data_IF_835018024942
#
_entry.id   IF_835018024942
#
_cell.length_a   1.000
_cell.length_b   1.000
_cell.length_c   1.000
_cell.angle_alpha   90.00
_cell.angle_beta   90.00
_cell.angle_gamma   90.00
#
_symmetry.space_group_name_H-M   'P 1'
#
loop_
_entity.id
_entity.type
_entity.pdbx_description
1 polymer ?
#
# COMPACT_ATOMS: atom_id res chain seq x y z
N UNK A 1 12.85 -5.75 -49.08
CA UNK A 1 11.40 -5.17 -49.67
C UNK A 1 10.85 -6.13 -49.89
N UNK A 2 9.31 -5.94 -48.89
CA UNK A 2 8.19 -5.91 -49.86
C UNK A 2 7.90 -4.91 -48.87
N UNK A 3 6.69 -3.31 -49.02
CA UNK A 3 5.90 -2.93 -48.52
C UNK A 3 4.35 -3.51 -48.01
N UNK A 4 4.63 -3.05 -46.52
CA UNK A 4 2.96 -2.97 -46.08
C UNK A 4 2.94 -2.05 -46.33
N UNK A 5 1.42 -1.87 -46.51
CA UNK A 5 -0.14 -0.96 -46.59
C UNK A 5 -0.44 -0.46 -45.19
N UNK A 6 -0.73 0.84 -45.48
CA UNK A 6 -1.35 1.98 -44.55
C UNK A 6 -2.85 1.44 -44.40
N UNK A 7 -3.36 1.85 -43.41
CA UNK A 7 -4.65 2.53 -42.76
C UNK A 7 -5.43 2.00 -42.42
N UNK A 8 -6.21 1.82 -41.18
CA UNK A 8 -7.56 2.16 -40.77
C UNK A 8 -7.03 2.66 -39.64
N UNK A 9 -7.76 3.74 -38.40
CA UNK A 9 -8.92 4.19 -38.79
C UNK A 9 -10.09 4.16 -37.91
N UNK A 10 -9.45 5.08 -36.38
CA UNK A 10 -10.68 5.38 -35.01
C UNK A 10 -12.05 4.14 -35.13
N UNK A 11 -11.86 4.21 -33.94
CA UNK A 11 -13.47 3.84 -32.58
C UNK A 11 -13.36 4.99 -31.30
N UNK A 12 -13.74 5.81 -31.46
CA UNK A 12 -14.55 6.18 -30.21
C UNK A 12 -15.70 5.58 -29.44
N UNK A 13 -15.30 4.98 -28.44
CA UNK A 13 -16.76 4.49 -27.42
C UNK A 13 -17.80 5.45 -26.64
N UNK A 14 -18.46 6.05 -27.31
CA UNK A 14 -19.29 6.85 -26.24
C UNK A 14 -20.18 5.65 -25.88
N UNK A 15 -20.55 5.63 -24.64
CA UNK A 15 -21.80 4.79 -24.46
C UNK A 15 -22.45 6.14 -23.53
N UNK A 16 -23.87 6.05 -23.70
CA UNK A 16 -25.02 6.88 -22.59
C UNK A 16 -25.01 6.77 -21.54
N UNK A 17 -24.64 7.41 -20.30
CA UNK A 17 -25.27 7.37 -18.73
C UNK A 17 -26.81 8.07 -18.89
N UNK A 18 -27.85 7.13 -18.56
CA UNK A 18 -28.99 7.27 -18.43
C UNK A 18 -29.04 7.78 -16.70
N UNK A 19 -29.28 8.97 -16.55
CA UNK A 19 -29.92 9.46 -15.30
C UNK A 19 -30.72 9.26 -14.43
N UNK A 20 -30.99 7.89 -13.69
CA UNK A 20 -31.70 7.90 -12.64
C UNK A 20 -31.57 8.73 -11.32
N UNK A 21 -32.12 9.82 -10.86
CA UNK A 21 -32.43 10.32 -10.25
C UNK A 21 -32.55 9.45 -8.58
N UNK A 22 -31.63 9.52 -8.11
CA UNK A 22 -31.34 8.48 -6.79
C UNK A 22 -32.75 9.35 -5.52
N UNK A 23 -33.47 7.99 -5.41
CA UNK A 23 -34.78 8.68 -4.15
C UNK A 23 -34.04 9.15 -2.85
N UNK A 24 -34.71 10.37 -2.45
CA UNK A 24 -34.37 11.04 -1.30
C UNK A 24 -34.32 9.66 0.21
N UNK A 25 -35.17 8.97 0.29
CA UNK A 25 -35.07 8.06 1.43
C UNK A 25 -34.00 7.20 1.45
N UNK A 26 -33.25 6.67 0.26
CA UNK A 26 -31.93 6.09 0.18
C UNK A 26 -31.03 6.59 0.72
N UNK A 27 -30.79 8.37 0.46
CA UNK A 27 -29.86 9.08 0.92
C UNK A 27 -29.50 9.10 2.53
N UNK A 28 -30.83 9.38 2.81
CA UNK A 28 -30.90 9.51 4.14
C UNK A 28 -30.51 8.25 5.31
N UNK A 29 -30.96 7.07 4.50
CA UNK A 29 -30.19 5.43 5.78
C UNK A 29 -28.86 5.33 5.27
N UNK A 30 -28.17 5.63 3.89
CA UNK A 30 -26.92 5.96 3.94
C UNK A 30 -25.98 6.73 4.98
N UNK A 31 -26.57 7.95 5.01
CA UNK A 31 -25.82 9.00 5.87
C UNK A 31 -26.00 8.72 7.47
N UNK A 32 -26.97 7.85 7.81
CA UNK A 32 -27.13 7.74 9.23
C UNK A 32 -26.19 6.25 9.52
N UNK A 33 -25.80 5.66 8.58
CA UNK A 33 -25.04 4.65 9.01
C UNK A 33 -23.88 4.72 8.75
N UNK A 34 -23.64 5.73 8.06
CA UNK A 34 -22.14 6.29 7.85
C UNK A 34 -21.56 6.86 8.97
N UNK A 35 -22.73 7.50 10.15
CA UNK A 35 -22.05 8.16 11.09
C UNK A 35 -21.61 7.13 12.21
N UNK A 36 -22.88 6.43 12.55
CA UNK A 36 -22.40 5.07 13.51
C UNK A 36 -21.21 4.52 13.07
N UNK A 37 -20.98 4.08 12.20
CA UNK A 37 -19.45 3.59 11.47
C UNK A 37 -18.38 4.29 11.70
N UNK A 38 -18.66 5.50 11.29
CA UNK A 38 -16.81 6.82 12.01
C UNK A 38 -16.96 6.63 13.01
N UNK A 39 -18.12 6.64 14.20
CA UNK A 39 -17.92 6.36 15.62
C UNK A 39 -17.44 5.27 16.31
N UNK A 40 -17.69 3.99 15.34
CA UNK A 40 -17.26 2.78 15.89
C UNK A 40 -15.89 2.49 15.68
N UNK A 41 -15.24 3.28 14.30
CA UNK A 41 -13.84 3.35 14.20
C UNK A 41 -12.95 3.61 14.82
N UNK A 42 -13.43 5.18 15.25
CA UNK A 42 -12.94 5.84 16.29
C UNK A 42 -12.53 5.56 17.58
N UNK A 43 -13.56 4.83 17.88
CA UNK A 43 -13.53 4.32 19.09
C UNK A 43 -12.32 3.02 19.10
N UNK A 44 -12.59 2.20 17.93
CA UNK A 44 -12.26 0.92 17.90
C UNK A 44 -10.29 1.30 17.52
N UNK A 45 -10.05 2.44 16.88
CA UNK A 45 -8.70 2.90 16.95
C UNK A 45 -8.27 3.31 18.35
N UNK A 46 -8.90 3.92 18.99
CA UNK A 46 -8.35 4.34 20.57
C UNK A 46 -8.13 4.11 21.38
N UNK A 47 -9.66 2.63 21.51
CA UNK A 47 -9.23 1.80 22.78
C UNK A 47 -8.82 -0.10 22.18
N UNK A 48 -9.17 -0.17 21.21
CA UNK A 48 -8.54 -1.90 20.71
C UNK A 48 -6.84 -1.74 19.84
N UNK A 49 -7.05 -0.51 18.86
CA UNK A 49 -5.68 -0.55 18.01
C UNK A 49 -4.91 0.35 19.07
N UNK A 50 -5.47 1.15 19.77
CA UNK A 50 -4.92 1.87 21.01
C UNK A 50 -3.20 2.43 20.01
N UNK A 51 -4.00 3.04 19.08
CA UNK A 51 -2.87 4.10 18.02
C UNK A 51 -3.21 5.58 17.90
N UNK A 52 -2.67 6.65 17.47
CA UNK A 52 -2.61 8.03 17.78
C UNK A 52 -3.86 7.89 16.14
N UNK A 53 -5.03 8.40 16.46
CA UNK A 53 -6.30 8.39 15.46
C UNK A 53 -6.13 9.45 14.49
N UNK A 54 -5.88 9.00 13.36
CA UNK A 54 -5.75 9.89 11.92
C UNK A 54 -7.14 11.07 12.10
N UNK A 55 -6.72 12.35 11.98
CA UNK A 55 -7.20 13.64 12.42
C UNK A 55 -8.76 13.22 11.12
N UNK A 56 -8.56 12.56 9.91
CA UNK A 56 -9.81 12.69 8.79
C UNK A 56 -10.58 11.36 8.88
N UNK A 57 -10.13 10.72 9.49
CA UNK A 57 -10.98 9.21 9.68
C UNK A 57 -12.50 9.40 9.74
N UNK A 58 -12.99 10.53 10.07
CA UNK A 58 -14.67 10.13 9.65
C UNK A 58 -14.92 10.19 8.14
N UNK A 59 -13.79 11.28 8.05
CA UNK A 59 -14.05 12.36 6.69
C UNK A 59 -13.90 11.00 5.16
N UNK A 60 -12.49 10.21 5.60
CA UNK A 60 -12.64 9.21 4.80
C UNK A 60 -13.38 8.21 4.36
N UNK A 61 -13.76 7.86 6.20
CA UNK A 61 -15.16 6.90 5.51
C UNK A 61 -15.80 7.49 4.46
N UNK A 62 -16.46 8.62 4.55
CA UNK A 62 -17.77 9.65 4.03
C UNK A 62 -17.22 9.35 2.37
N UNK A 63 -16.14 9.53 2.25
CA UNK A 63 -14.98 9.92 0.97
C UNK A 63 -15.38 8.27 0.47
N UNK A 64 -14.81 7.27 0.88
CA UNK A 64 -15.05 5.95 0.55
C UNK A 64 -16.50 5.25 0.34
N UNK A 65 -17.25 5.87 1.16
CA UNK A 65 -18.78 5.50 0.81
C UNK A 65 -19.45 6.06 -0.52
N UNK A 66 -19.02 7.80 -0.33
CA UNK A 66 -19.30 7.79 -1.92
C UNK A 66 -18.62 7.76 -3.36
N UNK A 67 -17.29 7.37 -3.31
CA UNK A 67 -16.57 6.50 -3.74
C UNK A 67 -17.25 5.14 -5.05
N UNK A 68 -18.92 4.22 -3.91
CA UNK A 68 -19.65 3.27 -3.82
C UNK A 68 -18.69 1.94 -3.08
N UNK A 69 -17.54 2.39 -1.81
CA UNK A 69 -17.41 1.57 -1.44
C UNK A 69 -18.20 0.95 -0.10
N UNK A 70 -18.30 -0.09 0.46
CA UNK A 70 -19.28 -0.83 1.76
C UNK A 70 -18.15 -0.42 2.49
N UNK A 71 -19.22 0.30 3.54
CA UNK A 71 -18.06 0.01 4.76
C UNK A 71 -18.26 -0.86 5.83
N UNK A 72 -16.89 -1.36 6.32
CA UNK A 72 -17.28 -2.60 7.35
C UNK A 72 -16.77 -2.26 8.59
N UNK A 73 -17.22 -3.15 9.76
CA UNK A 73 -16.72 -2.96 10.72
C UNK A 73 -14.97 -3.11 11.09
N UNK A 74 -14.66 -2.13 11.64
CA UNK A 74 -12.95 -2.01 12.16
C UNK A 74 -12.47 -3.72 12.83
N UNK A 75 -13.18 -4.06 13.37
CA UNK A 75 -13.36 -5.65 13.95
C UNK A 75 -12.97 -7.00 12.86
N UNK A 76 -13.82 -6.91 11.60
CA UNK A 76 -13.80 -7.71 10.33
C UNK A 76 -12.32 -7.75 10.12
N UNK A 77 -11.75 -8.52 10.62
CA UNK A 77 -10.11 -8.39 10.43
C UNK A 77 -9.81 -10.32 10.01
N UNK A 78 -10.68 -11.25 9.89
CA UNK A 78 -10.23 -12.30 9.36
C UNK A 78 -9.79 -12.56 7.84
N UNK A 79 -8.17 -13.26 7.73
CA UNK A 79 -8.35 -12.53 6.35
C UNK A 79 -7.14 -11.95 5.88
N UNK A 80 -6.97 -10.79 6.83
CA UNK A 80 -6.32 -9.42 6.61
C UNK A 80 -5.18 -9.67 7.36
N UNK A 81 -4.06 -8.97 6.88
CA UNK A 81 -3.15 -8.58 7.75
C UNK A 81 -3.30 -8.53 9.06
N UNK A 82 -2.29 -8.99 9.94
CA UNK A 82 -2.81 -8.75 11.14
C UNK A 82 -2.53 -7.48 11.84
N UNK A 83 -2.14 -6.41 11.31
CA UNK A 83 -1.92 -5.18 11.84
C UNK A 83 -3.02 -4.25 11.06
N UNK A 84 -3.71 -4.81 10.18
CA UNK A 84 -4.72 -3.84 9.50
C UNK A 84 -6.29 -3.36 9.86
N UNK A 85 -6.52 -2.34 9.93
CA UNK A 85 -8.27 -1.98 10.74
C UNK A 85 -8.81 -1.72 9.54
N UNK A 86 -9.73 -2.70 9.00
CA UNK A 86 -10.17 -2.39 7.69
C UNK A 86 -11.42 -1.42 7.93
N UNK A 87 -11.27 -0.57 6.64
CA UNK A 87 -12.22 0.45 6.72
C UNK A 87 -13.99 0.45 5.37
N UNK A 88 -13.18 -0.57 4.60
CA UNK A 88 -14.53 -0.53 3.81
C UNK A 88 -13.78 -1.71 2.80
N UNK A 89 -14.42 -1.86 1.59
CA UNK A 89 -14.23 -3.17 0.92
C UNK A 89 -15.16 -2.69 -0.73
N UNK A 90 -14.81 -2.47 -1.63
CA UNK A 90 -15.08 -2.68 -3.30
C UNK A 90 -14.73 -3.81 -3.90
N UNK A 91 -15.66 -4.28 -5.16
CA UNK A 91 -15.25 -4.82 -6.06
C UNK A 91 -13.90 -4.51 -6.72
N UNK A 92 -13.12 -5.44 -6.86
CA UNK A 92 -12.16 -5.15 -8.39
C UNK A 92 -12.29 -6.26 -8.92
N UNK A 93 -11.72 -5.60 -10.19
CA UNK A 93 -11.40 -6.83 -10.71
C UNK A 93 -10.12 -7.56 -11.26
N UNK A 94 -9.73 -8.46 -11.04
CA UNK A 94 -7.92 -8.99 -10.40
C UNK A 94 -7.49 -8.84 -11.75
N UNK A 95 -6.16 -7.90 -11.24
CA UNK A 95 -5.31 -7.10 -12.39
C UNK A 95 -4.37 -8.52 -12.64
N UNK A 96 -3.61 -9.48 -13.64
CA UNK A 96 -2.63 -10.73 -13.36
C UNK A 96 -1.30 -9.43 -12.84
N UNK A 97 -0.67 -10.37 -11.91
CA UNK A 97 0.65 -9.77 -11.22
C UNK A 97 0.79 -9.35 -9.75
N UNK A 98 -0.77 -8.48 -9.37
CA UNK A 98 -0.63 -7.83 -8.30
C UNK A 98 -0.80 -8.67 -7.10
N UNK A 99 -0.17 -9.15 -6.05
CA UNK A 99 -0.01 -10.11 -5.52
C UNK A 99 -0.87 -9.79 -3.71
N UNK A 100 -1.61 -8.70 -4.13
CA UNK A 100 -2.54 -7.64 -3.19
C UNK A 100 -3.76 -8.24 -3.43
N UNK A 101 -4.39 -8.28 -4.44
CA UNK A 101 -5.27 -8.80 -4.65
C UNK A 101 -5.52 -10.24 -5.03
N UNK A 102 -6.05 -10.87 -4.14
CA UNK A 102 -7.22 -12.50 -4.56
C UNK A 102 -8.53 -12.35 -4.81
N UNK A 103 -9.19 -13.49 -5.84
CA UNK A 103 -10.87 -12.81 -5.72
C UNK A 103 -11.30 -11.47 -6.78
N UNK A 104 -12.08 -11.12 -6.45
CA UNK A 104 -13.11 -10.13 -7.16
C UNK A 104 -13.06 -9.04 -5.64
N UNK A 105 -12.60 -8.76 -4.56
CA UNK A 105 -12.47 -7.56 -3.80
C UNK A 105 -11.60 -7.53 -3.02
N UNK A 106 -11.62 -5.85 -2.40
CA UNK A 106 -10.20 -5.68 -1.92
C UNK A 106 -10.62 -4.59 -0.86
N UNK A 107 -10.04 -4.47 0.05
CA UNK A 107 -9.95 -4.07 1.46
C UNK A 107 -9.17 -2.75 1.55
N UNK A 108 -10.06 -1.59 1.87
CA UNK A 108 -8.88 0.18 2.07
C UNK A 108 -9.15 -0.56 3.61
N UNK A 109 -8.24 -0.53 4.14
CA UNK A 109 -7.61 -0.40 5.56
C UNK A 109 -6.94 1.18 5.86
N UNK A 110 -6.45 0.90 7.63
CA UNK A 110 -5.52 1.82 7.91
C UNK A 110 -4.41 0.54 8.54
N UNK A 111 -3.16 0.87 8.07
CA UNK A 111 -2.45 -0.19 8.66
C UNK A 111 -1.61 0.48 10.34
N UNK A 112 -1.53 -0.24 11.25
CA UNK A 112 -1.33 0.31 12.41
C UNK A 112 -0.17 -0.38 12.52
N UNK A 113 0.98 0.48 12.24
CA UNK A 113 2.64 -0.36 12.07
C UNK A 113 2.82 -0.16 14.13
N UNK A 114 3.53 -1.12 14.03
CA UNK A 114 4.20 -1.85 15.16
C UNK A 114 4.63 -0.67 16.11
N UNK A 115 5.61 0.05 15.19
CA UNK A 115 6.41 1.29 15.50
C UNK A 115 6.36 2.29 15.59
N UNK A 116 5.54 3.48 16.23
CA UNK A 116 5.28 4.58 15.39
C UNK A 116 6.20 5.61 14.72
N UNK A 117 7.81 5.22 15.10
CA UNK A 117 8.88 6.00 14.61
C UNK A 117 9.22 5.83 12.79
N UNK A 118 7.99 4.62 12.74
CA UNK A 118 8.53 3.95 10.89
C UNK A 118 7.47 4.53 9.92
N UNK A 119 6.56 5.16 10.64
CA UNK A 119 5.17 5.69 10.18
C UNK A 119 4.88 7.01 10.66
N UNK A 120 3.95 7.61 8.77
CA UNK A 120 3.80 8.92 9.56
C UNK A 120 2.19 8.95 9.94
N UNK A 121 1.90 8.14 11.02
CA UNK A 121 0.34 7.77 11.30
C UNK A 121 0.39 6.26 11.12
N UNK A 122 -1.08 6.77 10.86
CA UNK A 122 -1.65 4.80 9.85
C UNK A 122 -1.98 5.12 8.51
N UNK A 123 -1.34 4.77 8.05
CA UNK A 123 -0.99 4.58 6.53
C UNK A 123 -2.41 4.11 5.98
N UNK A 124 -2.85 4.55 4.43
CA UNK A 124 -4.24 3.77 4.18
C UNK A 124 -3.88 2.52 3.10
N UNK A 125 -4.16 1.20 3.08
CA UNK A 125 -3.53 0.44 2.36
C UNK A 125 -5.01 -0.55 1.87
N UNK A 126 -4.58 -1.21 1.14
CA UNK A 126 -5.51 -2.17 -0.04
C UNK A 126 -4.56 -3.56 0.35
N UNK A 127 -5.94 -4.33 0.71
CA UNK A 127 -5.51 -5.84 0.31
C UNK A 127 -6.73 -6.65 0.35
N UNK A 128 -6.97 -7.65 -0.48
CA UNK A 128 -7.98 -8.70 -0.69
C UNK A 128 -7.48 -9.63 0.58
N UNK A 129 -9.01 -10.06 0.83
CA UNK A 129 -8.26 -11.39 1.95
C UNK A 129 -7.33 -12.46 1.72
N UNK A 130 -6.54 -12.82 2.46
CA UNK A 130 -5.35 -13.94 2.32
C UNK A 130 -4.63 -13.83 1.54
N UNK A 131 -4.49 -12.42 0.71
CA UNK A 131 -3.15 -12.15 -0.16
C UNK A 131 -2.59 -12.03 0.72
N UNK A 132 -0.94 -12.35 0.13
CA UNK A 132 0.52 -12.69 0.67
C UNK A 132 0.80 -10.85 1.12
N UNK A 133 -0.26 -9.76 -0.03
CA UNK A 133 0.58 -8.81 0.21
C UNK A 133 -0.38 -7.40 0.30
N UNK A 134 -0.21 -6.46 0.76
CA UNK A 134 -1.04 -5.01 0.83
C UNK A 134 -0.21 -4.10 -0.12
N UNK A 135 -0.90 -3.32 -0.50
CA UNK A 135 -0.93 -1.83 -1.19
C UNK A 135 -0.64 -0.72 -0.41
N UNK A 136 0.38 -0.28 -0.45
CA UNK A 136 0.33 1.61 -0.10
C UNK A 136 -1.03 2.13 -0.69
N UNK A 137 -1.93 2.87 -0.69
CA UNK A 137 -2.43 3.59 -1.26
C UNK A 137 -2.32 5.50 -1.03
N UNK A 138 -2.30 5.56 0.30
CA UNK A 138 -1.94 6.69 0.75
C UNK A 138 -0.88 6.59 2.16
N UNK A 139 -0.20 7.90 2.56
CA UNK A 139 0.55 7.41 3.64
C UNK A 139 -0.40 8.17 4.99
N UNK A 140 -1.20 9.34 4.61
CA UNK A 140 -2.29 9.71 5.79
C UNK A 140 -3.23 9.14 5.20
N UNK A 141 -4.60 9.90 5.95
CA UNK A 141 -5.45 9.78 5.14
C UNK A 141 -5.89 12.12 4.58
N UNK A 142 -5.12 12.60 4.98
CA UNK A 142 -5.28 13.98 4.31
C UNK A 142 -4.58 13.35 2.76
N UNK A 143 -3.53 12.68 2.94
CA UNK A 143 -3.05 12.44 1.33
C UNK A 143 -4.17 11.36 0.44
N UNK A 144 -4.75 10.36 1.10
CA UNK A 144 -6.14 9.80 0.34
C UNK A 144 -6.75 11.01 0.24
N UNK A 145 -7.38 11.74 1.10
CA UNK A 145 -8.32 12.89 0.47
C UNK A 145 -7.81 13.86 -0.33
N UNK A 146 -6.75 14.20 -0.50
CA UNK A 146 -6.41 15.35 -1.19
C UNK A 146 -6.23 14.65 -3.12
N UNK A 147 -5.62 13.99 -2.74
CA UNK A 147 -5.67 13.07 -3.87
C UNK A 147 -7.26 12.81 -4.62
N UNK A 148 -8.24 12.08 -3.99
CA UNK A 148 -9.42 11.75 -4.20
C UNK A 148 -10.08 13.09 -4.58
N UNK A 149 -9.87 14.13 -4.29
CA UNK A 149 -10.74 15.09 -4.11
C UNK A 149 -9.99 15.94 -5.79
N UNK A 150 -8.93 15.70 -6.17
CA UNK A 150 -8.19 16.50 -7.10
C UNK A 150 -8.18 15.30 -7.86
N UNK A 151 -8.18 14.27 -8.11
CA UNK A 151 -9.03 13.22 -9.25
C UNK A 151 -10.51 14.04 -9.67
N UNK A 152 -11.36 14.15 -8.91
CA UNK A 152 -12.52 14.44 -8.97
C UNK A 152 -12.64 15.36 -9.83
N UNK A 153 -12.06 16.59 -8.98
CA UNK A 153 -11.98 18.18 -9.80
C UNK A 153 -11.44 17.91 -11.45
N UNK A 154 -10.51 17.31 -11.61
CA UNK A 154 -9.84 17.11 -13.01
C UNK A 154 -11.05 16.59 -13.79
N UNK A 155 -11.50 15.36 -13.63
CA UNK A 155 -12.70 14.64 -13.97
C UNK A 155 -14.03 15.41 -14.38
N UNK A 156 -14.65 16.33 -13.68
CA UNK A 156 -16.12 16.73 -13.49
C UNK A 156 -15.84 17.68 -12.66
N UNK A 157 -15.37 18.43 -12.14
CA UNK A 157 -15.34 19.53 -11.23
C UNK A 157 -15.76 19.00 -9.64
N UNK A 158 -16.37 19.55 -8.87
CA UNK A 158 -16.79 19.42 -7.54
C UNK A 158 -17.68 18.23 -7.47
N UNK A 159 -17.74 16.97 -6.87
CA UNK A 159 -18.95 16.44 -7.38
C UNK A 159 -18.96 16.04 -6.00
N UNK A 160 -19.71 14.55 -5.98
CA UNK A 160 -20.24 13.43 -5.23
C UNK A 160 -18.67 13.21 -3.94
N UNK A 161 -17.86 13.66 -4.32
CA UNK A 161 -16.75 12.99 -3.03
C UNK A 161 -16.46 14.37 -2.17
N UNK A 162 -16.63 15.60 -3.02
CA UNK A 162 -16.39 17.11 -2.26
C UNK A 162 -17.14 17.19 -1.74
N UNK A 163 -18.49 16.70 -1.92
CA UNK A 163 -20.23 17.03 -0.89
C UNK A 163 -19.91 16.09 0.40
N UNK A 164 -19.58 14.61 0.22
CA UNK A 164 -18.72 13.75 1.44
C UNK A 164 -17.94 14.56 1.99
N UNK A 165 -16.78 15.19 1.60
CA UNK A 165 -15.51 15.32 2.59
C UNK A 165 -16.15 16.64 3.14
N UNK A 166 -17.18 17.77 2.75
CA UNK A 166 -17.56 18.91 3.37
C UNK A 166 -16.44 19.76 3.67
N UNK A 167 -16.47 20.09 4.79
CA UNK A 167 -15.54 21.16 4.88
C UNK A 167 -14.19 20.76 5.88
N UNK A 168 -13.69 19.52 5.96
CA UNK A 168 -12.87 19.13 6.40
C UNK A 168 -12.15 18.85 4.77
N UNK A 169 -12.80 18.49 4.02
CA UNK A 169 -12.20 18.15 2.48
C UNK A 169 -11.85 19.44 2.00
N UNK A 170 -12.23 20.55 2.67
CA UNK A 170 -11.69 21.64 2.12
C UNK A 170 -10.21 22.67 2.71
N UNK A 171 -9.92 22.08 3.94
CA UNK A 171 -8.77 21.91 4.17
C UNK A 171 -7.54 21.67 3.97
N UNK A 172 -7.48 20.59 3.14
CA UNK A 172 -6.88 19.30 2.81
C UNK A 172 -6.84 20.19 0.88
N UNK A 173 -7.77 20.30 0.27
CA UNK A 173 -7.98 20.08 -0.81
C UNK A 173 -8.87 21.93 -1.32
N UNK A 174 -8.23 22.50 -2.44
CA UNK A 174 -8.97 23.83 -2.89
C UNK A 174 -9.50 23.11 -4.36
N UNK A 175 -11.06 23.37 -5.15
CA UNK A 175 -11.40 23.09 -5.61
C UNK A 175 -10.57 24.11 -6.96
N UNK A 176 -10.24 23.58 -8.25
CA UNK A 176 -9.52 24.16 -9.48
C UNK A 176 -7.69 24.27 -8.97
N UNK A 177 -7.71 23.73 -8.25
CA UNK A 177 -6.08 23.66 -7.54
C UNK A 177 -5.45 23.35 -8.50
N UNK A 178 -5.58 22.06 -9.40
CA UNK A 178 -4.63 21.06 -9.95
C UNK A 178 -5.11 21.77 -11.69
N UNK A 179 -5.27 22.73 -12.21
CA UNK A 179 -5.71 23.51 -13.41
C UNK A 179 -5.11 24.96 -13.01
N UNK A 180 -4.85 25.23 -11.28
CA UNK A 180 -4.10 26.75 -10.61
C UNK A 180 -2.52 26.47 -11.34
N UNK A 181 -2.14 24.93 -10.69
CA UNK A 181 -0.76 25.00 -10.52
C UNK A 181 0.38 24.75 -11.95
N UNK A 182 -0.08 25.37 -12.87
CA UNK A 182 0.71 25.05 -14.05
C UNK A 182 1.39 23.86 -14.37
N UNK A 183 1.09 22.90 -13.73
CA UNK A 183 1.71 21.38 -13.87
C UNK A 183 0.85 20.58 -15.32
N UNK A 184 1.53 20.03 -16.09
CA UNK A 184 1.32 19.38 -17.32
C UNK A 184 0.35 18.31 -17.27
N UNK A 185 0.50 17.80 -16.13
CA UNK A 185 -0.79 16.57 -15.71
C UNK A 185 -0.47 16.19 -14.19
N UNK A 186 -2.21 15.65 -13.86
CA UNK A 186 -2.12 15.01 -12.34
C UNK A 186 -1.48 14.37 -11.61
N UNK A 187 -0.44 13.98 -12.22
CA UNK A 187 0.58 13.10 -11.81
C UNK A 187 1.61 13.74 -11.26
N UNK A 188 2.30 15.03 -11.97
CA UNK A 188 2.86 15.99 -11.51
C UNK A 188 2.40 17.04 -10.70
N UNK A 189 1.33 17.46 -10.97
CA UNK A 189 0.54 17.90 -9.50
C UNK A 189 0.60 17.14 -8.02
N UNK A 190 0.40 15.66 -7.80
CA UNK A 190 0.23 15.34 -6.76
C UNK A 190 1.31 15.02 -5.91
N UNK A 191 2.68 14.37 -7.16
CA UNK A 191 3.98 14.16 -6.07
C UNK A 191 4.07 15.36 -5.93
N UNK A 192 3.47 16.87 -6.25
CA UNK A 192 4.47 17.84 -5.84
C UNK A 192 3.73 18.70 -4.77
N UNK A 193 2.60 18.71 -5.00
CA UNK A 193 2.00 19.05 -4.00
C UNK A 193 0.39 18.71 -2.84
N UNK A 194 0.29 17.43 -3.33
CA UNK A 194 -0.77 16.23 -2.28
C UNK A 194 0.58 15.50 -1.48
N UNK A 195 1.38 14.88 -2.15
CA UNK A 195 1.80 14.02 -1.80
C UNK A 195 2.50 12.96 -2.33
N UNK A 196 3.56 11.79 -2.03
CA UNK A 196 4.12 10.44 -2.46
C UNK A 196 3.19 9.77 -2.80
N UNK A 197 2.71 9.22 -4.08
CA UNK A 197 2.12 7.63 -4.03
C UNK A 197 2.98 6.70 -4.70
N UNK A 198 2.70 5.57 -4.37
CA UNK A 198 3.30 4.31 -5.09
C UNK A 198 3.00 4.28 -6.82
N UNK A 199 1.67 3.93 -6.99
CA UNK A 199 1.33 4.07 -8.24
C UNK A 199 1.24 5.21 -9.43
N UNK A 200 1.40 6.63 -8.69
CA UNK A 200 2.03 7.87 -9.19
C UNK A 200 3.14 7.95 -9.82
N UNK A 201 4.27 7.28 -9.24
CA UNK A 201 5.35 7.06 -9.37
C UNK A 201 5.91 6.21 -10.12
N UNK A 202 5.34 5.15 -10.17
CA UNK A 202 5.33 4.05 -11.61
C UNK A 202 5.00 4.04 -12.12
N UNK A 203 3.65 5.14 -12.53
CA UNK A 203 2.85 5.56 -14.04
C UNK A 203 3.66 6.75 -14.42
N UNK A 204 4.53 7.55 -13.20
CA UNK A 204 5.65 8.41 -13.96
C UNK A 204 6.83 7.54 -14.91
N UNK A 205 7.13 6.72 -14.14
CA UNK A 205 8.58 5.36 -14.72
C UNK A 205 7.77 4.91 -15.78
N UNK A 206 7.00 4.37 -16.32
CA UNK A 206 6.14 3.66 -16.80
C UNK A 206 5.83 4.62 -18.27
N UNK A 207 5.50 5.38 -18.43
CA UNK A 207 5.42 6.69 -19.17
C UNK A 207 6.92 7.42 -19.59
N UNK A 208 7.52 7.70 -19.03
CA UNK A 208 9.10 7.79 -19.38
C UNK A 208 9.84 6.30 -20.45
N UNK A 209 9.80 5.52 -19.64
CA UNK A 209 9.74 4.01 -20.60
C UNK A 209 9.03 3.73 -21.57
N UNK A 210 7.96 4.18 -21.58
CA UNK A 210 6.87 3.80 -23.19
C UNK A 210 7.09 5.21 -24.03
N UNK A 211 7.84 6.73 -23.67
CA UNK A 211 8.54 7.35 -24.84
C UNK A 211 9.68 6.91 -25.06
N UNK A 212 10.51 5.87 -24.68
CA UNK A 212 11.60 5.64 -24.71
C UNK A 212 13.07 6.37 -24.30
N UNK A 213 12.38 7.14 -23.21
CA UNK A 213 13.24 8.20 -22.36
C UNK A 213 13.10 7.42 -21.17
N UNK A 214 14.38 6.57 -21.46
CA UNK A 214 15.00 5.51 -20.10
C UNK A 214 15.40 6.00 -19.03
N UNK A 215 16.43 7.43 -19.43
CA UNK A 215 17.41 7.94 -18.57
C UNK A 215 16.62 8.51 -17.15
N UNK A 216 15.29 8.66 -17.68
CA UNK A 216 14.25 9.84 -17.18
C UNK A 216 13.51 9.08 -16.34
N UNK A 217 13.37 7.73 -16.88
CA UNK A 217 12.59 6.41 -15.87
C UNK A 217 14.10 6.20 -14.95
N UNK A 218 15.09 5.80 -15.08
CA UNK A 218 15.29 5.41 -14.24
C UNK A 218 16.12 7.16 -13.07
N UNK A 219 16.27 7.68 -13.39
CA UNK A 219 16.29 8.91 -12.34
C UNK A 219 15.00 8.87 -11.78
N UNK A 220 13.86 8.73 -12.22
CA UNK A 220 12.52 8.55 -11.55
C UNK A 220 12.52 7.54 -10.62
N UNK A 221 13.02 6.02 -10.75
CA UNK A 221 12.89 4.90 -9.97
C UNK A 221 14.05 5.39 -8.83
N UNK A 222 15.27 5.56 -9.05
CA UNK A 222 16.09 6.13 -8.34
C UNK A 222 15.58 6.83 -7.09
N UNK A 223 14.97 8.12 -7.68
CA UNK A 223 14.35 9.58 -6.58
C UNK A 223 13.13 8.28 -5.94
N UNK A 224 12.62 7.17 -6.38
CA UNK A 224 11.20 6.40 -5.50
C UNK A 224 12.13 5.68 -4.52
N UNK A 225 13.17 4.76 -4.97
CA UNK A 225 13.78 4.59 -3.87
C UNK A 225 14.03 4.93 -2.54
N UNK A 226 13.92 6.23 -2.42
CA UNK A 226 14.75 7.17 -1.28
C UNK A 226 13.75 6.91 -0.03
N UNK A 227 15.08 6.59 0.93
CA UNK A 227 13.99 6.01 2.21
C UNK A 227 13.16 6.77 2.96
N UNK A 228 13.19 8.11 2.90
CA UNK A 228 11.84 8.99 2.88
C UNK A 228 10.93 9.49 2.46
N UNK A 229 10.48 8.59 1.27
CA UNK A 229 9.69 8.55 0.99
C UNK A 229 8.83 7.90 1.13
N UNK A 230 8.97 6.36 1.48
CA UNK A 230 8.34 5.08 1.72
C UNK A 230 8.67 4.55 2.80
N UNK A 231 8.91 4.74 4.38
CA UNK A 231 10.05 4.10 4.77
C UNK A 231 9.32 3.17 5.46
N UNK A 232 9.74 1.51 4.98
CA UNK A 232 9.40 0.20 5.75
C UNK A 232 8.69 -0.37 4.42
N UNK A 233 8.62 0.41 3.11
CA UNK A 233 8.40 -0.33 2.20
C UNK A 233 9.21 -0.94 1.04
N UNK A 234 8.94 -2.04 0.60
CA UNK A 234 9.91 -2.73 -0.42
C UNK A 234 9.20 -2.44 -1.53
N UNK A 235 7.97 -2.12 -2.22
CA UNK A 235 7.68 -2.22 -3.43
C UNK A 235 8.69 -0.54 -3.98
N UNK A 236 9.25 0.48 -3.49
CA UNK A 236 10.30 1.34 -4.27
C UNK A 236 11.36 0.31 -4.85
N UNK A 237 11.97 -0.63 -4.02
CA UNK A 237 12.77 -1.67 -4.42
C UNK A 237 12.61 -2.57 -5.57
N UNK A 238 11.63 -2.90 -5.60
CA UNK A 238 10.58 -4.32 -6.26
C UNK A 238 10.49 -3.62 -7.56
N UNK A 239 9.76 -2.49 -8.09
CA UNK A 239 9.54 -1.71 -8.60
C UNK A 239 10.75 -1.33 -9.95
N UNK A 240 11.41 -0.55 -8.90
CA UNK A 240 13.11 -0.34 -9.74
C UNK A 240 13.95 -1.72 -10.31
N UNK A 241 13.93 -2.77 -9.50
CA UNK A 241 14.22 -3.77 -9.98
C UNK A 241 13.53 -4.52 -11.33
N UNK A 242 12.41 -4.62 -11.36
CA UNK A 242 11.88 -4.82 -12.49
C UNK A 242 11.84 -3.60 -13.87
N UNK A 243 11.97 -2.17 -13.36
CA UNK A 243 12.57 -1.41 -14.61
C UNK A 243 13.84 -1.79 -14.87
N UNK A 244 14.61 -2.50 -14.16
CA UNK A 244 16.40 -2.77 -14.35
C UNK A 244 16.05 -3.92 -15.33
N UNK A 245 15.26 -5.20 -14.86
CA UNK A 245 14.85 -6.06 -15.98
C UNK A 245 14.29 -5.99 -17.37
N UNK A 246 13.62 -4.86 -17.20
CA UNK A 246 12.88 -4.12 -18.03
C UNK A 246 13.52 -3.46 -19.36
N UNK A 247 14.68 -3.33 -19.45
CA UNK A 247 15.62 -2.65 -19.62
C UNK A 247 17.31 -3.77 -19.76
N UNK A 248 16.47 -4.74 -19.41
CA UNK A 248 17.30 -5.97 -19.66
C UNK A 248 19.40 -5.06 -18.92
N UNK A 249 18.98 -4.90 -17.96
CA UNK A 249 20.24 -4.37 -16.94
C UNK A 249 19.64 -5.10 -15.74
N UNK A 250 20.68 -6.47 -16.17
CA UNK A 250 20.05 -7.68 -14.92
C UNK A 250 20.80 -7.69 -13.85
N UNK A 251 21.95 -7.40 -14.24
CA UNK A 251 22.97 -7.49 -12.63
C UNK A 251 22.03 -6.12 -11.43
N UNK A 252 21.87 -5.45 -12.03
CA UNK A 252 21.36 -3.76 -11.25
C UNK A 252 19.84 -4.44 -10.53
N UNK A 253 19.13 -5.42 -11.69
CA UNK A 253 17.78 -5.96 -11.27
C UNK A 253 18.24 -7.11 -10.09
N UNK A 254 19.28 -7.77 -10.44
CA UNK A 254 19.37 -8.77 -9.08
C UNK A 254 20.11 -8.22 -8.46
N UNK A 255 20.42 -6.85 -8.12
CA UNK A 255 21.03 -6.25 -6.46
C UNK A 255 20.02 -5.97 -5.62
N UNK A 256 19.33 -4.47 -6.64
CA UNK A 256 17.95 -4.43 -6.75
C UNK A 256 17.15 -4.93 -5.48
N UNK A 257 16.44 -6.44 -6.40
CA UNK A 257 15.85 -7.41 -5.98
C UNK A 257 16.40 -7.91 -4.71
N UNK A 258 17.62 -8.04 -4.30
CA UNK A 258 18.09 -8.34 -3.31
C UNK A 258 17.71 -7.27 -1.58
N UNK A 259 17.84 -5.94 -2.27
CA UNK A 259 17.78 -5.46 -1.18
C UNK A 259 15.97 -5.29 -1.12
N UNK A 260 15.18 -5.54 -2.50
CA UNK A 260 13.41 -5.70 -1.82
C UNK A 260 13.38 -6.64 -0.88
N UNK A 261 14.15 -7.89 -0.60
CA UNK A 261 14.11 -8.87 -0.01
C UNK A 261 14.67 -8.74 1.38
N UNK A 262 15.34 -7.15 1.79
CA UNK A 262 15.58 -6.93 3.03
C UNK A 262 14.72 -6.42 3.35
N UNK A 263 13.31 -6.40 2.70
CA UNK A 263 12.49 -5.28 3.15
C UNK A 263 11.35 -5.89 4.07
N UNK A 264 9.98 -5.92 4.25
CA UNK A 264 8.52 -6.42 4.76
C UNK A 264 8.27 -7.07 3.85
N UNK A 265 8.25 -8.44 3.51
CA UNK A 265 7.64 -9.16 2.49
C UNK A 265 5.63 -8.58 1.69
N UNK A 266 5.47 -8.72 2.79
CA UNK A 266 3.90 -8.25 2.40
C UNK A 266 3.44 -6.76 1.86
N UNK A 267 4.80 -5.84 1.97
CA UNK A 267 4.93 -5.73 1.02
C UNK A 267 5.45 -5.03 -1.10
N UNK A 268 5.55 -6.06 -0.82
CA UNK A 268 5.68 -6.88 -2.37
C UNK A 268 4.52 -7.02 -3.11
N UNK A 269 4.42 -6.21 -4.93
CA UNK A 269 3.29 -6.51 -5.00
C UNK A 269 3.55 -7.31 -6.02
N UNK A 270 4.28 -7.47 -6.60
CA UNK A 270 4.36 -8.79 -7.57
C UNK A 270 5.06 -10.82 -6.67
N UNK A 271 4.60 -10.41 -5.56
CA UNK A 271 5.42 -11.50 -5.01
C UNK A 271 6.28 -11.66 -4.28
N UNK A 272 6.52 -12.70 -3.23
CA UNK A 272 8.23 -13.23 -2.92
C UNK A 272 8.85 -14.02 -3.87
N UNK A 273 7.80 -15.15 -4.57
CA UNK A 273 8.47 -15.87 -5.59
C UNK A 273 9.47 -15.18 -6.57
N UNK A 274 8.97 -14.19 -7.38
CA UNK A 274 9.14 -13.36 -8.24
C UNK A 274 10.44 -12.72 -8.05
N UNK A 275 10.20 -12.29 -6.98
CA UNK A 275 11.40 -10.77 -6.70
C UNK A 275 12.51 -12.15 -6.01
N UNK A 276 12.31 -13.07 -5.36
CA UNK A 276 13.70 -14.22 -5.04
C UNK A 276 14.09 -15.02 -6.73
N UNK A 277 13.18 -15.02 -7.75
CA UNK A 277 14.03 -15.58 -8.64
C UNK A 277 14.80 -14.47 -9.40
N UNK A 278 14.38 -12.97 -9.11
CA UNK A 278 15.27 -12.18 -10.01
C UNK A 278 16.13 -11.88 -9.26
N UNK A 279 16.53 -12.28 -7.83
CA UNK A 279 17.50 -11.70 -7.14
C UNK A 279 18.23 -13.05 -6.96
N UNK A 280 18.11 -14.21 -7.93
CA UNK A 280 18.82 -15.37 -7.95
C UNK A 280 19.40 -15.83 -6.78
N UNK A 281 17.94 -16.22 -6.01
CA UNK A 281 18.19 -16.81 -4.72
C UNK A 281 17.04 -17.80 -4.57
N UNK A 282 17.69 -18.97 -4.02
CA UNK A 282 17.04 -20.79 -4.07
C UNK A 282 16.40 -20.92 -2.66
N UNK A 283 15.83 -21.56 -2.82
CA UNK A 283 14.93 -21.98 -1.58
C UNK A 283 13.60 -21.46 -0.88
N UNK A 284 12.99 -21.82 0.59
CA UNK A 284 12.20 -21.60 0.81
C UNK A 284 12.36 -20.10 1.92
N UNK A 285 11.31 -19.19 2.58
CA UNK A 285 11.54 -17.82 2.97
C UNK A 285 12.44 -18.00 3.77
N UNK A 286 13.08 -18.84 5.23
CA UNK A 286 14.15 -19.11 5.99
C UNK A 286 15.44 -19.08 5.27
N UNK A 287 15.39 -19.85 3.81
CA UNK A 287 16.71 -19.66 3.30
C UNK A 287 16.94 -18.61 2.79
N UNK A 288 15.95 -17.49 2.04
CA UNK A 288 16.21 -16.34 1.82
C UNK A 288 16.07 -15.35 2.40
N UNK A 289 15.79 -15.40 3.34
CA UNK A 289 16.62 -14.48 5.13
C UNK A 289 17.62 -14.53 5.72
N UNK A 290 18.07 -15.86 5.63
CA UNK A 290 19.51 -16.38 5.77
C UNK A 290 20.32 -15.68 5.14
N UNK A 291 19.99 -16.11 3.61
CA UNK A 291 21.26 -15.57 2.47
C UNK A 291 21.17 -14.14 2.59
N UNK A 292 20.60 -13.45 3.03
CA UNK A 292 20.65 -12.11 2.95
C UNK A 292 20.67 -11.48 4.23
N UNK A 293 20.88 -12.06 5.12
CA UNK A 293 21.40 -11.70 6.87
C UNK A 293 22.18 -11.01 6.40
N UNK A 294 22.75 -9.74 7.31
CA UNK A 294 24.02 -9.60 7.83
C UNK A 294 25.27 -10.40 8.23
N UNK A 295 25.18 -11.64 8.92
CA UNK A 295 25.88 -12.44 9.27
C UNK A 295 27.03 -13.20 7.92
N UNK A 296 25.77 -13.57 7.19
CA UNK A 296 26.13 -13.86 5.65
C UNK A 296 26.78 -12.93 5.18
N UNK A 297 26.52 -11.79 5.02
CA UNK A 297 26.48 -10.96 3.89
C UNK A 297 28.46 -10.75 4.94
N UNK A 298 28.87 -10.63 5.91
CA UNK A 298 29.87 -10.42 6.40
C UNK A 298 30.78 -11.33 6.61
N UNK A 299 30.80 -13.06 6.61
CA UNK A 299 30.98 -14.01 6.32
C UNK A 299 31.96 -14.30 4.48
N UNK A 300 31.31 -13.56 3.81
CA UNK A 300 31.10 -13.59 2.42
C UNK A 300 31.72 -12.17 1.42
N UNK A 301 32.19 -11.45 2.52
CA UNK A 301 33.09 -10.23 2.03
C UNK A 301 34.80 -9.92 2.99
N UNK A 302 35.49 -9.07 2.14
CA UNK A 302 36.59 -8.46 3.30
C UNK A 302 36.17 -7.75 3.79
N UNK A 303 35.17 -7.67 4.84
CA UNK A 303 35.16 -6.75 5.76
C UNK A 303 35.89 -6.90 6.84
N UNK A 304 36.91 -5.60 6.96
CA UNK A 304 37.82 -6.47 8.55
C UNK A 304 36.72 -5.65 9.55
N UNK A 305 36.89 -7.20 10.31
CA UNK A 305 35.66 -7.27 11.37
C UNK A 305 35.71 -6.25 12.75
N UNK A 306 34.95 -5.54 12.06
CA UNK A 306 34.05 -4.22 12.56
C UNK A 306 32.77 -5.35 13.53
N UNK A 307 32.83 -4.74 15.10
CA UNK A 307 32.34 -5.09 15.85
C UNK A 307 30.65 -5.46 15.67
N UNK A 308 30.34 -6.56 15.02
CA UNK A 308 29.11 -7.13 15.20
C UNK A 308 27.96 -6.49 16.54
N UNK A 309 27.50 -5.56 16.30
CA UNK A 309 26.49 -5.04 17.72
C UNK A 309 25.56 -6.24 17.56
N UNK A 310 26.04 -6.42 19.08
CA UNK A 310 24.90 -7.56 19.63
C UNK A 310 23.58 -6.80 19.78
N UNK A 311 22.72 -7.80 18.97
CA UNK A 311 21.46 -7.30 18.98
C UNK A 311 20.71 -7.66 20.85
N UNK A 312 19.73 -6.71 20.86
CA UNK A 312 19.13 -6.80 22.23
C UNK A 312 18.21 -7.50 22.12
N UNK A 313 17.38 -8.46 23.24
CA UNK A 313 16.38 -8.97 23.04
C UNK A 313 14.97 -8.34 22.56
N UNK A 314 14.75 -6.96 22.34
CA UNK A 314 13.69 -6.31 21.85
C UNK A 314 14.10 -6.70 20.05
N UNK A 315 15.45 -5.83 19.72
CA UNK A 315 15.40 -6.21 18.45
C UNK A 315 15.12 -7.90 17.71
N UNK A 316 15.99 -8.85 18.48
CA UNK A 316 15.67 -10.06 17.82
C UNK A 316 14.57 -10.72 18.09
N UNK A 317 13.90 -9.92 19.27
CA UNK A 317 11.96 -10.08 18.82
C UNK A 317 11.52 -9.79 18.11
N UNK A 318 11.75 -8.38 17.51
CA UNK A 318 11.41 -7.81 16.31
C UNK A 318 11.62 -8.68 14.79
N UNK A 319 12.95 -8.97 14.73
CA UNK A 319 13.39 -9.77 13.77
C UNK A 319 12.39 -11.32 13.95
N UNK A 320 12.21 -11.39 15.17
CA UNK A 320 11.44 -12.80 15.15
C UNK A 320 9.75 -12.51 14.31
N UNK A 321 9.17 -11.30 14.63
CA UNK A 321 7.92 -10.87 13.95
C UNK A 321 8.20 -10.61 12.42
N UNK A 322 8.81 -10.09 12.41
CA UNK A 322 9.21 -9.63 10.86
C UNK A 322 9.20 -11.10 10.14
N UNK A 323 9.99 -11.90 10.57
CA UNK A 323 10.42 -13.69 10.29
C UNK A 323 8.83 -14.04 9.92
N UNK A 324 7.95 -13.99 11.18
CA UNK A 324 6.77 -14.74 11.55
C UNK A 324 6.07 -14.51 10.04
N UNK A 325 5.97 -12.83 9.96
CA UNK A 325 4.96 -12.33 8.79
C UNK A 325 5.34 -12.63 7.59
N UNK A 326 7.14 -12.50 7.49
CA UNK A 326 7.73 -13.09 5.91
C UNK A 326 7.35 -14.27 5.67
N UNK A 327 7.24 -15.51 5.95
CA UNK A 327 7.16 -16.62 5.77
C UNK A 327 5.12 -16.82 5.30
N UNK A 328 4.58 -15.79 6.12
CA UNK A 328 3.05 -15.61 5.77
C UNK A 328 3.11 -15.32 4.24
N UNK A 329 3.80 -13.95 4.29
CA UNK A 329 3.63 -13.61 3.01
C UNK A 329 4.31 -14.29 1.75
N UNK A 330 5.15 -15.08 2.12
CA UNK A 330 6.25 -16.18 1.34
C UNK A 330 5.12 -17.39 0.97
N UNK A 331 3.90 -17.62 1.66
CA UNK A 331 3.29 -18.52 1.20
C UNK A 331 3.74 -19.85 2.31
N UNK A 332 4.84 -19.84 2.81
CA UNK A 332 5.52 -21.06 3.41
C UNK A 332 5.05 -21.20 4.89
N UNK A 333 4.29 -20.40 5.56
CA UNK A 333 3.41 -20.68 6.92
C UNK A 333 1.29 -20.72 6.74
N UNK A 334 0.84 -21.34 7.41
CA UNK A 334 -0.37 -20.82 6.99
C UNK A 334 -0.68 -19.24 7.20
N UNK A 335 -1.86 -19.03 6.86
CA UNK A 335 -2.93 -17.85 6.44
C UNK A 335 -2.00 -16.62 8.15
N UNK A 336 -2.99 -15.29 7.26
CA UNK A 336 -2.50 -14.36 8.06
C UNK A 336 -3.32 -14.63 10.09
N UNK A 337 -4.50 -15.48 9.84
CA UNK A 337 -5.32 -15.53 11.01
C UNK A 337 -4.41 -16.97 11.84
N UNK A 338 -4.31 -17.87 11.38
CA UNK A 338 -3.38 -18.75 11.74
C UNK A 338 -1.87 -18.29 12.77
N UNK A 339 -1.22 -16.89 12.31
CA UNK A 339 -0.13 -16.58 12.97
C UNK A 339 -0.26 -15.82 14.11
N UNK A 340 -1.70 -15.34 14.21
CA UNK A 340 -1.99 -14.08 15.07
C UNK A 340 -1.75 -14.08 16.57
N UNK A 341 -1.56 -15.43 17.06
CA UNK A 341 -0.96 -15.73 18.39
C UNK A 341 0.45 -15.82 18.28
N UNK A 342 1.19 -16.48 17.39
CA UNK A 342 2.98 -16.66 17.81
C UNK A 342 3.01 -14.93 17.32
N UNK A 343 2.40 -14.05 16.74
CA UNK A 343 2.81 -12.58 16.51
C UNK A 343 2.80 -12.12 17.61
N UNK A 344 1.76 -12.04 18.21
CA UNK A 344 1.63 -11.07 19.41
C UNK A 344 2.36 -11.89 20.43
N UNK A 345 2.81 -12.88 20.83
CA UNK A 345 4.03 -13.29 21.49
C UNK A 345 5.27 -12.80 21.56
N UNK A 346 5.31 -12.92 20.02
CA UNK A 346 6.58 -12.24 19.40
C UNK A 346 6.80 -10.68 19.95
N UNK A 347 5.74 -9.89 19.40
CA UNK A 347 5.43 -8.35 19.79
C UNK A 347 5.34 -8.05 21.51
N UNK A 348 4.96 -8.75 22.26
CA UNK A 348 4.97 -8.65 23.86
C UNK A 348 6.21 -8.77 24.69
N UNK A 349 6.81 -9.84 23.66
CA UNK A 349 8.75 -10.20 23.75
C UNK A 349 9.37 -9.18 23.43
N UNK A 350 9.03 -8.15 22.60
CA UNK A 350 9.73 -6.37 21.97
C UNK A 350 8.82 -5.43 23.24
N UNK A 351 8.17 -5.74 24.35
CA UNK A 351 7.63 -5.04 24.85
C UNK A 351 6.29 -3.68 24.39
N UNK A 352 5.71 -4.56 23.17
CA UNK A 352 5.19 -3.94 22.42
C UNK A 352 3.46 -4.53 23.16
N UNK A 353 3.02 -4.60 24.09
CA UNK A 353 1.66 -5.70 24.38
C UNK A 353 0.48 -4.82 23.94
N UNK A 354 0.61 -3.73 23.51
CA UNK A 354 -0.74 -2.95 23.15
C UNK A 354 -0.80 -3.32 21.42
N UNK A 355 0.27 -3.39 20.92
CA UNK A 355 0.45 -4.35 19.83
C UNK A 355 0.15 -6.08 19.56
N UNK A 356 0.22 -6.97 20.63
CA UNK A 356 0.34 -8.47 20.67
C UNK A 356 -1.57 -8.27 21.52
N UNK A 357 -1.84 -6.66 21.67
CA UNK A 357 -3.39 -7.19 22.40
C UNK A 357 -4.18 -7.03 21.18
N UNK A 358 -3.75 -5.85 20.25
CA UNK A 358 -4.50 -5.73 19.04
C UNK A 358 -4.73 -6.47 18.35
N UNK A 359 -3.48 -7.51 17.91
CA UNK A 359 -3.32 -8.62 17.25
C UNK A 359 -4.28 -9.68 17.27
N UNK A 360 -4.50 -9.92 18.85
CA UNK A 360 -5.39 -10.94 19.51
C UNK A 360 -6.58 -10.31 19.48
N UNK A 361 -7.46 -9.23 19.46
CA UNK A 361 -9.00 -8.85 19.15
C UNK A 361 -9.54 -9.32 18.33
N UNK A 362 -8.50 -9.79 17.16
CA UNK A 362 -9.40 -10.43 16.08
C UNK A 362 -9.97 -11.97 16.42
N UNK A 363 -9.68 -12.34 17.18
CA UNK A 363 -9.87 -13.85 17.56
C UNK A 363 -11.41 -14.02 18.60
N UNK A 364 -11.36 -13.22 19.54
CA UNK A 364 -12.89 -13.19 20.14
C UNK A 364 -14.38 -12.82 19.23
N UNK A 365 -14.29 -14.17 18.20
CA UNK A 365 -15.32 -13.53 17.68
C UNK A 365 -16.31 -15.27 17.93
#
# INVERSE_FOLDING_TARGET
>A
MPTLPRCLGRQLWCLPFSSAKPCRRRLLHTRTLALAGAEEHARYIDEIAMASRPARVATLLKVLNAQGHEIVSPADRTGLHPLVVPLSKHAVQPAPGDASVIGNETFTCLLRWPESKRSIGMPVVQMSRNAPSMRLVARTTDEYLHRALAEEDVASGPGQIAEAAGPSGREVYVPGAVASAKQVHLQAYLTRRAGMYIDVVEQLMANHLSKGDTMSALITGEWYMRSKHFPGWARPFEANALLFQDINRMEEARDTARIALRMPWWTLLTGFQKIRDLAELSGDADAVANALSEETAAASGPVPGGNIISKDAKQLALEKADRTMNRSAAGSTADWDSIRGQLADEYRAAGLSDVAEFILAAEHR
#
